data_IF_387495809980
#
_entry.id   IF_387495809980
#
_cell.length_a   1.000
_cell.length_b   1.000
_cell.length_c   1.000
_cell.angle_alpha   90.00
_cell.angle_beta   90.00
_cell.angle_gamma   90.00
#
_symmetry.space_group_name_H-M   'P 1'
#
loop_
_entity.id
_entity.type
_entity.pdbx_description
1 polymer ?
#
# COMPACT_ATOMS: atom_id res chain seq x y z
N UNK A 1 -15.44 -5.11 -9.52
CA UNK A 1 -14.47 -4.25 -8.34
C UNK A 1 -13.07 -5.51 -8.27
N UNK A 2 -12.33 -4.93 -7.99
CA UNK A 2 -10.76 -5.71 -7.28
C UNK A 2 -10.88 -5.66 -5.54
N UNK A 3 -10.76 -6.91 -5.22
CA UNK A 3 -10.09 -7.07 -3.32
C UNK A 3 -8.62 -6.79 -3.29
N UNK A 4 -7.87 -5.81 -2.77
CA UNK A 4 -6.44 -6.19 -2.51
C UNK A 4 -6.62 -6.38 -0.95
N UNK A 5 -6.28 -7.21 -0.91
CA UNK A 5 -5.38 -7.86 0.18
C UNK A 5 -3.52 -6.95 0.31
N UNK A 6 -3.71 -6.16 1.73
CA UNK A 6 -2.19 -5.95 1.89
C UNK A 6 -1.68 -6.49 2.97
N UNK A 7 0.03 -6.23 3.19
CA UNK A 7 0.32 -6.69 4.83
C UNK A 7 -0.49 -5.53 5.72
N UNK A 8 0.18 -6.84 6.86
CA UNK A 8 -0.66 -5.80 8.47
C UNK A 8 0.18 -4.36 8.24
N UNK A 9 1.57 -4.46 8.04
CA UNK A 9 2.68 -3.13 8.74
C UNK A 9 3.07 -2.85 7.27
N UNK A 10 2.42 -1.15 6.65
CA UNK A 10 3.18 -0.90 5.17
C UNK A 10 3.93 0.29 6.02
N UNK A 11 4.83 0.64 4.97
CA UNK A 11 5.87 1.54 5.20
C UNK A 11 5.47 3.06 5.58
N UNK A 12 5.66 3.59 6.68
CA UNK A 12 4.92 5.09 6.84
C UNK A 12 5.82 5.44 5.71
N UNK A 13 5.25 6.31 5.05
CA UNK A 13 5.45 6.73 3.75
C UNK A 13 5.95 9.05 4.40
N UNK A 14 6.75 9.31 4.31
CA UNK A 14 6.88 10.91 4.60
C UNK A 14 6.56 11.17 3.40
N UNK A 15 5.31 12.45 3.14
CA UNK A 15 5.53 12.71 2.51
C UNK A 15 5.96 14.17 2.11
N UNK A 16 6.85 13.94 0.79
CA UNK A 16 7.44 15.04 0.76
C UNK A 16 6.37 16.26 -0.06
N UNK A 17 6.47 17.29 0.88
CA UNK A 17 5.76 18.56 0.88
C UNK A 17 6.29 19.01 -0.16
N UNK A 18 5.84 19.42 -1.88
CA UNK A 18 6.07 20.55 -2.59
C UNK A 18 5.19 21.40 -2.68
N UNK A 19 5.30 22.37 -2.78
CA UNK A 19 4.97 24.09 -2.58
C UNK A 19 4.24 24.48 -1.68
N UNK A 20 4.71 25.52 -0.77
CA UNK A 20 4.97 27.03 -0.16
C UNK A 20 4.46 26.75 1.16
N UNK A 21 5.59 26.75 2.35
CA UNK A 21 5.87 28.35 2.56
C UNK A 21 5.81 27.84 4.26
N UNK A 22 6.54 27.69 4.98
CA UNK A 22 7.80 28.30 6.27
C UNK A 22 8.48 27.33 6.99
N UNK A 23 9.72 27.54 6.72
CA UNK A 23 10.50 27.09 7.56
C UNK A 23 10.39 26.58 8.32
N UNK A 24 10.61 25.27 9.48
CA UNK A 24 10.73 25.46 10.90
C UNK A 24 12.10 24.50 10.36
N UNK A 25 13.26 25.09 11.02
CA UNK A 25 14.74 24.90 11.83
C UNK A 25 13.84 23.75 12.89
N UNK A 26 14.53 22.65 12.01
CA UNK A 26 14.63 22.08 13.49
C UNK A 26 15.45 20.73 12.93
N UNK A 27 17.16 20.43 13.28
CA UNK A 27 18.17 19.59 12.86
C UNK A 27 17.77 18.12 13.34
N UNK A 28 17.81 17.46 12.21
CA UNK A 28 17.51 16.23 12.84
C UNK A 28 18.40 15.56 11.77
N UNK A 29 19.64 14.30 12.32
CA UNK A 29 20.68 14.00 11.46
C UNK A 29 20.36 12.88 10.54
N UNK A 30 21.04 12.09 9.64
CA UNK A 30 20.52 11.16 8.45
C UNK A 30 20.12 10.25 9.47
N UNK A 31 19.12 9.94 10.47
CA UNK A 31 19.03 8.61 10.81
C UNK A 31 18.49 7.36 9.80
N UNK A 32 18.95 6.06 10.38
CA UNK A 32 19.17 5.31 9.50
C UNK A 32 17.94 4.76 9.19
N UNK A 33 17.28 4.41 9.18
CA UNK A 33 15.84 3.86 8.57
C UNK A 33 16.02 2.65 9.46
N UNK A 34 15.41 2.81 10.94
CA UNK A 34 14.40 2.23 11.98
C UNK A 34 12.90 2.30 11.63
N UNK A 35 12.07 1.97 11.06
CA UNK A 35 11.20 0.79 11.46
C UNK A 35 9.63 1.46 11.48
N UNK A 36 9.39 2.49 11.08
CA UNK A 36 8.00 3.24 11.69
C UNK A 36 6.89 2.49 10.43
N UNK A 37 6.01 1.43 10.88
CA UNK A 37 5.34 0.75 10.56
C UNK A 37 4.26 0.76 10.54
N UNK A 38 2.68 1.13 9.64
CA UNK A 38 1.43 1.85 9.30
C UNK A 38 0.47 0.99 9.23
N UNK A 39 -0.86 0.64 9.59
CA UNK A 39 -2.08 -0.09 9.04
C UNK A 39 -2.43 0.84 8.06
N UNK A 40 -2.90 -0.18 7.41
CA UNK A 40 -3.76 0.76 5.99
C UNK A 40 -4.28 2.42 6.45
N UNK A 41 -5.23 2.22 7.25
CA UNK A 41 -6.18 3.18 8.04
C UNK A 41 -5.30 4.40 8.87
N UNK A 42 -3.82 4.21 8.81
CA UNK A 42 -3.22 5.29 9.51
C UNK A 42 -2.29 5.95 8.27
N UNK A 43 -2.49 5.53 7.27
CA UNK A 43 -1.70 5.94 6.09
C UNK A 43 -2.62 7.20 5.58
N UNK A 44 -1.70 8.84 5.09
CA UNK A 44 -2.51 9.40 4.77
C UNK A 44 -3.22 9.05 3.42
N UNK A 45 -4.89 9.64 3.63
CA UNK A 45 -5.05 9.60 2.15
C UNK A 45 -4.26 10.32 1.00
N UNK A 46 -4.79 10.10 -0.15
CA UNK A 46 -4.31 10.47 -1.57
C UNK A 46 -3.02 9.47 -2.71
N UNK A 47 -2.49 9.93 -2.68
CA UNK A 47 -1.78 9.04 -3.63
C UNK A 47 -0.68 7.85 -2.79
N UNK A 48 -1.00 6.63 -3.03
CA UNK A 48 -0.61 5.34 -2.38
C UNK A 48 0.43 4.45 -3.39
N UNK A 49 1.60 5.29 -3.95
CA UNK A 49 2.50 4.88 -4.73
C UNK A 49 2.11 4.60 -6.33
N UNK A 50 2.83 3.56 -6.84
CA UNK A 50 3.03 3.06 -7.85
C UNK A 50 3.10 2.05 -8.02
N UNK A 51 1.84 1.14 -9.12
CA UNK A 51 1.67 -0.39 -9.72
C UNK A 51 2.75 -0.23 -11.27
N UNK A 52 3.40 -1.42 -11.25
CA UNK A 52 4.29 -1.34 -12.53
C UNK A 52 3.80 -3.09 -13.03
N UNK A 53 3.68 -3.09 -14.36
CA UNK A 53 3.42 -4.20 -15.04
C UNK A 53 4.44 -4.57 -15.92
N UNK A 54 4.59 -5.77 -15.88
CA UNK A 54 5.98 -5.98 -16.14
C UNK A 54 5.57 -6.53 -17.86
N UNK A 55 6.69 -6.34 -19.11
CA UNK A 55 5.95 -7.46 -19.84
C UNK A 55 5.73 -8.71 -19.78
N UNK A 56 6.31 -9.24 -18.71
CA UNK A 56 6.26 -10.90 -18.08
C UNK A 56 5.02 -11.29 -17.96
N UNK A 57 4.52 -10.01 -17.57
CA UNK A 57 2.99 -10.20 -16.60
C UNK A 57 2.70 -9.92 -14.92
N UNK A 58 4.37 -10.15 -14.76
CA UNK A 58 4.71 -10.06 -12.87
C UNK A 58 3.65 -7.94 -12.92
N UNK A 59 3.45 -8.12 -11.84
CA UNK A 59 3.10 -6.81 -11.19
C UNK A 59 3.96 -6.86 -10.13
N UNK A 60 4.49 -5.43 -9.92
CA UNK A 60 4.82 -4.82 -8.27
C UNK A 60 4.05 -3.69 -8.28
N UNK A 61 4.25 -3.44 -7.04
CA UNK A 61 3.61 -2.35 -6.42
C UNK A 61 4.36 -1.60 -5.11
N UNK A 62 5.16 -0.16 -5.82
CA UNK A 62 6.00 0.56 -4.73
C UNK A 62 5.37 1.70 -4.08
N UNK A 63 5.28 1.27 -2.97
CA UNK A 63 4.83 2.56 -1.82
C UNK A 63 6.40 2.62 -1.20
N UNK A 64 6.27 4.64 -1.26
CA UNK A 64 7.66 4.63 -0.75
C UNK A 64 8.93 4.09 -1.25
N UNK A 65 9.64 3.91 -0.28
CA UNK A 65 11.09 3.17 -1.41
C UNK A 65 10.64 1.67 -1.33
N UNK A 66 10.12 1.35 -0.69
CA UNK A 66 9.59 -0.62 -0.05
C UNK A 66 8.49 -0.94 -1.74
N UNK A 67 9.22 -1.80 -2.60
CA UNK A 67 8.64 -2.94 -3.27
C UNK A 67 7.65 -3.63 -2.98
N UNK A 68 6.93 -4.39 -3.24
CA UNK A 68 5.87 -5.66 -3.19
C UNK A 68 5.71 -6.33 -4.08
N UNK A 69 5.62 -7.67 -4.06
CA UNK A 69 4.73 -8.46 -5.11
C UNK A 69 3.34 -8.04 -5.28
N UNK A 70 2.53 -8.19 -6.16
CA UNK A 70 1.05 -8.26 -6.34
C UNK A 70 1.05 -9.61 -7.30
N UNK A 71 0.34 -10.43 -6.60
CA UNK A 71 -0.40 -11.55 -7.13
C UNK A 71 -1.30 -11.70 -7.59
N UNK A 72 -2.52 -12.74 -8.03
CA UNK A 72 -3.53 -12.91 -8.68
C UNK A 72 -4.00 -13.60 -6.65
N UNK A 73 -4.95 -13.06 -6.36
CA UNK A 73 -5.75 -13.99 -4.87
C UNK A 73 -6.44 -15.56 -5.55
N UNK A 74 -6.71 -15.68 -4.60
CA UNK A 74 -8.22 -17.22 -4.05
C UNK A 74 -8.68 -16.61 -5.24
N UNK A 75 -9.50 -17.56 -6.57
CA UNK A 75 -10.52 -17.01 -7.39
C UNK A 75 -11.78 -17.39 -6.33
N UNK A 76 -12.86 -16.50 -5.69
CA UNK A 76 -14.35 -16.88 -5.54
C UNK A 76 -15.27 -17.65 -6.18
N UNK A 77 -15.65 -19.09 -6.24
CA UNK A 77 -16.81 -19.55 -7.10
C UNK A 77 -18.42 -18.87 -6.46
N UNK A 78 -18.20 -18.23 -5.39
CA UNK A 78 -19.43 -17.44 -4.59
C UNK A 78 -19.62 -16.04 -5.13
N UNK A 79 -20.92 -15.66 -5.20
CA UNK A 79 -21.06 -14.07 -5.24
C UNK A 79 -20.80 -13.39 -4.56
N UNK A 80 -19.77 -12.12 -4.41
CA UNK A 80 -19.31 -11.27 -3.16
C UNK A 80 -19.76 -10.15 -3.57
N UNK A 81 -20.74 -9.37 -2.82
CA UNK A 81 -20.84 -8.08 -3.09
C UNK A 81 -20.05 -6.94 -1.82
N UNK A 82 -19.64 -5.91 -1.96
CA UNK A 82 -19.68 -4.90 -1.59
C UNK A 82 -20.93 -3.92 -1.12
N UNK A 83 -20.87 -3.63 0.02
CA UNK A 83 -22.22 -2.54 0.45
C UNK A 83 -21.77 -1.77 1.44
N UNK A 84 -21.81 -0.55 1.14
CA UNK A 84 -21.55 0.78 1.68
C UNK A 84 -23.32 0.82 2.88
N UNK A 85 -22.48 0.97 4.08
CA UNK A 85 -23.72 1.29 5.08
C UNK A 85 -23.29 2.50 5.86
N UNK A 86 -24.14 3.20 5.94
CA UNK A 86 -24.14 4.47 6.65
C UNK A 86 -25.35 4.58 7.91
N UNK A 87 -24.85 4.53 9.27
CA UNK A 87 -25.70 4.23 10.45
C UNK A 87 -26.40 5.60 10.58
N UNK A 88 -26.28 6.65 10.30
CA UNK A 88 -26.50 8.12 10.90
C UNK A 88 -27.76 8.80 9.94
N UNK A 89 -27.79 8.08 8.90
CA UNK A 89 -28.54 7.83 7.75
C UNK A 89 -29.70 7.22 7.56
N UNK A 90 -29.51 6.12 8.00
CA UNK A 90 -30.03 4.46 8.10
C UNK A 90 -29.94 4.16 7.08
N UNK A 91 -29.05 4.52 6.02
CA UNK A 91 -29.09 4.38 4.39
C UNK A 91 -28.12 3.00 3.73
N UNK A 92 -28.22 1.94 2.95
CA UNK A 92 -27.64 1.26 2.78
C UNK A 92 -27.58 0.88 1.03
N UNK A 93 -26.14 0.74 0.55
CA UNK A 93 -26.36 1.16 -0.57
C UNK A 93 -25.29 -0.10 -1.95
N UNK A 94 -25.66 -1.12 -2.03
CA UNK A 94 -24.81 -1.79 -2.99
C UNK A 94 -23.79 -1.07 -4.21
N UNK A 95 -22.31 -1.00 -3.42
CA UNK A 95 -21.23 -0.56 -4.56
C UNK A 95 -20.80 -1.73 -5.85
N UNK A 96 -21.85 -3.30 -5.91
CA UNK A 96 -21.46 -4.18 -6.66
C UNK A 96 -20.35 -5.21 -6.17
N UNK A 97 -20.44 -6.08 -7.68
CA UNK A 97 -19.39 -7.67 -7.07
C UNK A 97 -18.06 -7.33 -7.61
N UNK A 98 -17.57 -7.93 -6.07
CA UNK A 98 -16.24 -8.38 -6.37
C UNK A 98 -15.71 -9.69 -7.68
N UNK A 99 -15.49 -9.22 -8.33
CA UNK A 99 -14.90 -10.02 -9.63
C UNK A 99 -13.31 -10.54 -9.17
N UNK A 100 -12.52 -10.08 -8.51
CA UNK A 100 -11.13 -10.69 -8.62
C UNK A 100 -10.75 -9.69 -7.65
N UNK A 101 -9.47 -10.87 -7.13
CA UNK A 101 -8.92 -10.90 -5.64
C UNK A 101 -7.18 -10.66 -6.36
N UNK A 102 -6.22 -10.15 -5.45
CA UNK A 102 -5.30 -10.03 -5.63
C UNK A 102 -4.65 -9.57 -4.27
N UNK A 103 -3.13 -10.25 -3.47
CA UNK A 103 -2.20 -10.54 -2.38
C UNK A 103 -1.30 -9.62 -2.65
N UNK A 104 -0.67 -8.36 -2.28
CA UNK A 104 0.09 -7.84 -1.94
C UNK A 104 0.97 -8.15 -0.77
N UNK A 105 2.38 -8.95 -1.39
CA UNK A 105 3.41 -9.32 -0.27
C UNK A 105 4.25 -8.35 -0.39
N UNK A 106 5.13 -8.05 0.59
CA UNK A 106 6.48 -7.57 0.89
C UNK A 106 7.63 -8.55 -0.27
N UNK A 107 8.46 -8.23 -1.21
CA UNK A 107 9.43 -8.45 -2.13
C UNK A 107 10.26 -8.41 -1.20
N UNK A 108 10.74 -9.82 -0.96
CA UNK A 108 11.55 -10.36 0.35
C UNK A 108 13.22 -10.41 -0.47
N UNK A 109 12.97 -10.60 -1.89
CA UNK A 109 14.57 -10.60 -2.41
C UNK A 109 15.11 -9.24 -2.45
N UNK A 110 14.28 -8.47 -2.95
CA UNK A 110 14.99 -6.67 -2.75
C UNK A 110 14.85 -6.47 -1.11
N UNK A 111 14.48 -6.67 -0.53
CA UNK A 111 14.54 -5.91 1.03
C UNK A 111 16.02 -6.87 1.27
N UNK A 112 16.54 -8.67 1.22
CA UNK A 112 17.88 -8.77 1.54
C UNK A 112 18.56 -8.09 0.57
N UNK A 113 18.74 -7.91 -0.75
CA UNK A 113 19.79 -7.15 -1.51
C UNK A 113 20.22 -6.11 -0.66
N UNK A 114 19.34 -5.49 -0.21
CA UNK A 114 20.42 -4.11 0.84
C UNK A 114 20.69 -4.54 2.06
N UNK A 115 20.44 -5.89 2.72
CA UNK A 115 21.31 -6.47 3.83
C UNK A 115 22.95 -6.60 3.34
N UNK A 116 23.28 -7.40 2.19
CA UNK A 116 24.23 -7.63 1.99
C UNK A 116 25.32 -6.77 1.77
N UNK A 117 24.66 -5.41 1.09
CA UNK A 117 25.76 -4.86 0.58
C UNK A 117 26.45 -3.81 1.98
N UNK A 118 26.35 -3.98 2.81
CA UNK A 118 26.99 -3.77 4.03
C UNK A 118 27.96 -4.28 4.36
N UNK A 119 28.91 -5.53 3.80
CA UNK A 119 29.51 -6.63 4.43
C UNK A 119 30.78 -5.51 3.44
#
# INVERSE_FOLDING_TARGET
>A
MFFLQFPDNLPLVKQSASANGKERTDSSKPSGSTGASASLNELPGGYMGKMFVYKSGAIKWKLGEVIHDVSPGVSCKCFQDVVAINTADENCCALGEIGKRAVVTPDIDSLLDNVIELE
#
